data_IF_671716714558
#
_entry.id   IF_671716714558
#
_cell.length_a   1.000
_cell.length_b   1.000
_cell.length_c   1.000
_cell.angle_alpha   90.00
_cell.angle_beta   90.00
_cell.angle_gamma   90.00
#
_symmetry.space_group_name_H-M   'P 1'
#
loop_
_entity.id
_entity.type
_entity.pdbx_description
1 polymer ?
#
# COMPACT_ATOMS: atom_id res chain seq x y z
N UNK A 1 7.28 -7.93 -71.00
CA UNK A 1 7.33 -6.83 -71.68
C UNK A 1 5.64 -6.70 -72.12
N UNK A 2 4.91 -5.96 -71.75
CA UNK A 2 4.17 -4.87 -72.67
C UNK A 2 3.32 -4.29 -71.42
N UNK A 3 3.11 -2.90 -71.92
CA UNK A 3 2.12 -1.84 -71.21
C UNK A 3 1.19 -1.82 -71.85
N UNK A 4 0.07 -1.93 -70.75
CA UNK A 4 -1.37 -0.93 -71.34
C UNK A 4 -1.78 -0.21 -70.14
N UNK A 5 -1.33 1.15 -70.68
CA UNK A 5 -2.05 2.56 -70.17
C UNK A 5 -2.86 2.85 -71.51
N UNK A 6 -3.91 3.84 -71.34
CA UNK A 6 -5.03 4.49 -70.39
C UNK A 6 -6.31 4.75 -70.12
N UNK A 7 -6.29 5.91 -68.72
CA UNK A 7 -7.44 6.92 -69.02
C UNK A 7 -8.30 7.15 -68.07
N UNK A 8 -8.77 8.37 -67.82
CA UNK A 8 -10.01 9.11 -66.86
C UNK A 8 -11.18 8.66 -66.07
N UNK A 9 -10.50 9.29 -64.80
CA UNK A 9 -10.62 10.37 -64.21
C UNK A 9 -12.22 10.35 -64.16
N UNK A 10 -13.14 9.98 -63.06
CA UNK A 10 -14.65 10.68 -62.48
C UNK A 10 -14.53 10.72 -61.23
N UNK A 11 -13.99 12.45 -61.14
CA UNK A 11 -14.47 13.19 -59.66
C UNK A 11 -16.02 12.92 -59.06
N UNK A 12 -16.10 12.38 -57.71
CA UNK A 12 -17.74 12.75 -57.40
C UNK A 12 -16.71 12.56 -55.54
N UNK A 13 -17.73 13.33 -54.83
CA UNK A 13 -17.13 14.30 -54.38
C UNK A 13 -17.12 14.06 -52.10
N UNK A 14 -15.91 14.58 -51.83
CA UNK A 14 -15.93 14.41 -50.24
C UNK A 14 -17.50 14.26 -49.84
N UNK A 15 -17.81 13.61 -48.79
CA UNK A 15 -18.85 14.18 -47.73
C UNK A 15 -17.90 13.48 -46.81
N UNK A 16 -17.63 14.73 -45.45
CA UNK A 16 -17.11 14.48 -44.35
C UNK A 16 -18.51 14.37 -43.23
N UNK A 17 -17.93 13.42 -42.36
CA UNK A 17 -18.36 13.07 -41.28
C UNK A 17 -17.53 12.50 -40.24
N UNK A 18 -16.23 12.99 -39.51
CA UNK A 18 -16.44 13.48 -38.66
C UNK A 18 -16.93 13.09 -37.05
N UNK A 19 -16.06 12.40 -36.63
CA UNK A 19 -16.16 12.52 -35.24
C UNK A 19 -17.06 11.08 -33.98
N UNK A 20 -16.79 10.57 -34.09
CA UNK A 20 -17.16 9.90 -32.98
C UNK A 20 -15.53 9.10 -32.06
N UNK A 21 -15.28 9.87 -31.06
CA UNK A 21 -14.22 9.98 -29.86
C UNK A 21 -15.03 9.93 -28.84
N UNK A 22 -14.62 9.42 -28.03
CA UNK A 22 -15.03 8.73 -26.48
C UNK A 22 -16.73 8.95 -26.16
N UNK A 23 -16.75 7.95 -24.64
CA UNK A 23 -15.99 7.38 -23.75
C UNK A 23 -16.55 6.19 -23.18
N UNK A 24 -16.04 4.67 -23.94
CA UNK A 24 -16.01 3.81 -22.44
C UNK A 24 -15.27 4.17 -21.79
N UNK A 25 -16.21 4.88 -20.25
CA UNK A 25 -15.71 5.00 -19.35
C UNK A 25 -15.38 3.88 -19.08
N UNK A 26 -13.91 3.16 -18.05
CA UNK A 26 -13.29 2.67 -17.49
C UNK A 26 -14.30 3.08 -16.12
N UNK A 27 -15.13 3.06 -15.78
CA UNK A 27 -15.27 3.17 -14.40
C UNK A 27 -14.52 1.77 -13.08
N UNK A 28 -13.02 2.19 -13.35
CA UNK A 28 -12.54 2.06 -12.10
C UNK A 28 -12.77 2.45 -11.01
N UNK A 29 -13.69 1.32 -10.32
CA UNK A 29 -14.35 1.74 -9.16
C UNK A 29 -13.01 2.60 -8.42
N UNK A 30 -13.81 3.59 -7.87
CA UNK A 30 -12.74 4.14 -6.96
C UNK A 30 -12.08 3.44 -6.19
N UNK A 31 -10.39 2.96 -5.79
CA UNK A 31 -9.68 2.53 -5.56
C UNK A 31 -10.60 3.02 -3.64
N UNK A 32 -10.83 2.20 -2.97
CA UNK A 32 -10.68 2.76 -1.73
C UNK A 32 -9.49 2.43 -1.29
N UNK A 33 -8.59 3.23 -1.76
CA UNK A 33 -7.29 3.24 -1.05
C UNK A 33 -7.79 3.94 0.48
N UNK A 34 -7.69 3.09 1.27
CA UNK A 34 -7.94 3.40 2.97
C UNK A 34 -6.77 4.07 3.32
N UNK A 35 -6.53 5.47 3.46
CA UNK A 35 -5.14 5.80 3.13
C UNK A 35 -4.68 5.80 4.81
N UNK A 36 -4.23 4.41 5.20
CA UNK A 36 -4.43 4.92 6.82
C UNK A 36 -2.94 5.07 6.89
N UNK A 37 -2.19 5.54 7.43
CA UNK A 37 -0.51 5.59 7.88
C UNK A 37 -0.24 4.29 7.72
N UNK A 38 0.83 4.11 7.85
CA UNK A 38 1.53 2.88 7.89
C UNK A 38 3.27 2.89 8.27
N UNK A 39 3.26 1.84 9.65
CA UNK A 39 4.83 1.96 10.11
C UNK A 39 5.92 0.50 9.97
N UNK A 40 6.48 1.04 9.58
CA UNK A 40 7.83 -0.07 9.56
C UNK A 40 8.53 0.18 10.96
N UNK A 41 8.47 -0.16 12.05
CA UNK A 41 9.34 -0.19 13.43
C UNK A 41 10.14 -1.39 13.30
N UNK A 42 11.34 -0.69 13.53
CA UNK A 42 12.84 -1.46 14.14
C UNK A 42 12.93 -1.81 15.51
N UNK A 43 13.71 -2.61 16.53
CA UNK A 43 13.54 -2.79 17.95
C UNK A 43 14.38 -1.55 18.25
N UNK A 44 13.55 -0.68 18.98
CA UNK A 44 14.03 0.64 19.63
C UNK A 44 13.41 1.63 18.99
N UNK A 45 12.86 1.71 17.91
CA UNK A 45 11.98 2.92 17.16
C UNK A 45 11.00 3.46 18.15
N UNK A 46 10.63 4.78 18.40
CA UNK A 46 9.70 5.24 18.60
C UNK A 46 8.81 6.02 17.56
N UNK A 47 8.05 6.08 17.05
CA UNK A 47 7.07 6.80 15.69
C UNK A 47 5.24 7.06 16.04
N UNK A 48 5.24 8.21 15.62
CA UNK A 48 3.62 9.07 15.61
C UNK A 48 3.11 8.54 14.37
N UNK A 49 2.09 8.09 14.73
CA UNK A 49 1.45 8.03 13.42
C UNK A 49 0.17 9.16 13.30
N UNK A 50 -0.05 9.62 12.30
CA UNK A 50 -1.35 10.69 12.56
C UNK A 50 -2.57 10.21 11.91
N UNK A 51 -2.67 9.15 10.69
CA UNK A 51 -3.12 8.99 10.32
C UNK A 51 -4.16 7.76 11.40
N UNK A 52 -5.31 7.40 11.39
CA UNK A 52 -6.05 6.27 12.22
C UNK A 52 -7.19 5.45 11.46
N UNK A 53 -6.73 3.52 11.29
CA UNK A 53 -6.11 3.24 12.23
C UNK A 53 -4.59 2.85 11.61
N UNK A 54 -3.88 2.95 12.36
CA UNK A 54 -2.29 2.87 11.71
C UNK A 54 -2.13 1.42 11.43
N UNK A 55 -1.10 1.02 10.31
CA UNK A 55 -0.79 0.02 9.59
C UNK A 55 0.55 -0.46 10.52
N UNK A 56 0.97 -1.20 11.46
CA UNK A 56 1.96 -1.92 12.57
C UNK A 56 2.65 -2.71 11.37
N UNK A 57 3.95 -2.66 11.28
CA UNK A 57 5.03 -3.68 11.05
C UNK A 57 6.21 -3.32 11.82
N UNK A 58 6.64 -4.59 12.23
CA UNK A 58 8.07 -5.12 12.82
C UNK A 58 8.85 -5.63 12.10
N UNK A 59 10.29 -5.14 12.13
CA UNK A 59 11.54 -5.65 11.78
C UNK A 59 11.83 -6.59 12.72
N UNK A 60 11.99 -8.22 12.81
CA UNK A 60 12.43 -9.27 13.56
C UNK A 60 13.63 -9.80 13.56
N UNK A 61 14.53 -9.37 14.69
CA UNK A 61 15.71 -10.18 14.68
C UNK A 61 15.86 -11.64 13.85
N UNK A 62 17.16 -11.76 13.69
CA UNK A 62 17.21 -13.12 12.85
C UNK A 62 17.37 -13.72 14.28
N UNK A 63 17.11 -15.37 13.92
CA UNK A 63 17.46 -16.28 15.38
C UNK A 63 16.93 -17.62 14.63
N UNK A 64 16.69 -18.56 15.14
CA UNK A 64 16.21 -19.75 15.04
C UNK A 64 15.08 -20.29 15.34
N UNK A 65 14.12 -19.59 16.01
CA UNK A 65 12.88 -19.86 16.47
C UNK A 65 11.78 -18.56 16.37
N UNK A 66 10.66 -18.48 16.45
CA UNK A 66 9.60 -17.19 16.12
C UNK A 66 10.00 -16.69 17.64
N UNK A 67 9.54 -15.53 17.31
CA UNK A 67 9.60 -14.17 18.33
C UNK A 67 8.59 -13.74 18.93
N UNK A 68 8.59 -14.42 20.01
CA UNK A 68 7.05 -14.11 20.71
C UNK A 68 6.94 -12.49 20.94
N UNK A 69 6.16 -11.31 20.20
CA UNK A 69 6.12 -9.88 20.10
C UNK A 69 4.92 -9.90 21.42
N UNK A 70 5.09 -9.23 22.23
CA UNK A 70 3.82 -8.46 23.41
C UNK A 70 4.13 -7.21 23.62
N UNK A 71 3.57 -6.51 24.50
CA UNK A 71 3.56 -5.54 25.44
C UNK A 71 2.68 -4.44 25.74
N UNK A 72 2.77 -3.22 25.76
CA UNK A 72 1.46 -2.59 26.25
C UNK A 72 0.09 -2.29 25.31
N UNK A 73 -0.93 -2.83 25.35
CA UNK A 73 -2.05 -2.58 24.76
C UNK A 73 -1.78 -3.31 23.27
N UNK A 74 -1.04 -4.32 23.26
CA UNK A 74 -0.81 -5.10 21.85
C UNK A 74 -0.77 -6.62 22.74
N UNK A 75 -1.47 -7.24 21.42
CA UNK A 75 -1.85 -9.09 21.88
C UNK A 75 -0.57 -9.46 21.93
N UNK A 76 -0.59 -10.42 22.24
CA UNK A 76 0.85 -11.48 22.09
C UNK A 76 0.63 -11.77 21.20
N UNK A 77 1.46 -12.24 19.82
CA UNK A 77 1.77 -13.15 18.51
C UNK A 77 2.77 -13.60 18.47
N UNK A 78 3.21 -14.69 18.15
CA UNK A 78 4.50 -15.29 17.48
C UNK A 78 5.05 -14.76 16.23
N UNK A 79 5.93 -14.83 15.39
CA UNK A 79 6.49 -14.03 14.30
C UNK A 79 7.28 -14.52 14.06
N UNK A 80 7.93 -15.46 13.02
CA UNK A 80 9.42 -15.78 11.98
C UNK A 80 10.34 -14.49 12.14
N UNK A 81 11.48 -15.42 12.60
CA UNK A 81 12.84 -14.81 12.78
C UNK A 81 13.06 -13.75 11.52
N UNK A 82 14.04 -12.74 11.31
CA UNK A 82 14.59 -12.17 9.98
C UNK A 82 13.73 -11.64 9.40
N UNK A 83 12.49 -11.68 9.39
CA UNK A 83 11.63 -11.02 8.84
C UNK A 83 10.82 -9.41 9.43
N UNK A 84 9.95 -8.99 8.22
CA UNK A 84 8.85 -7.35 8.35
C UNK A 84 7.63 -8.72 9.12
N UNK A 85 7.36 -8.66 10.26
CA UNK A 85 6.31 -8.91 10.84
C UNK A 85 5.43 -8.46 11.08
N UNK A 86 3.60 -8.25 9.91
CA UNK A 86 2.60 -7.38 10.19
C UNK A 86 2.46 -7.83 11.46
N UNK A 87 2.09 -6.68 12.34
CA UNK A 87 1.69 -6.52 13.74
C UNK A 87 -0.19 -6.22 14.08
N UNK A 88 0.04 -5.70 13.06
CA UNK A 88 -2.03 -5.43 13.17
C UNK A 88 -2.54 -3.92 12.97
N UNK A 89 -3.57 -3.71 12.76
CA UNK A 89 -4.40 -1.90 12.80
C UNK A 89 -4.24 -1.70 13.86
N UNK A 90 -4.14 -0.37 14.20
CA UNK A 90 -3.94 0.21 15.58
C UNK A 90 -4.44 1.63 15.59
N UNK A 91 -6.06 1.44 16.90
CA UNK A 91 -6.79 2.48 16.58
C UNK A 91 -5.79 4.00 17.63
N UNK A 92 -6.05 5.01 17.77
CA UNK A 92 -5.47 6.38 18.39
C UNK A 92 -5.24 5.53 19.98
N UNK A 93 -3.94 5.88 20.53
CA UNK A 93 -3.85 5.44 21.42
C UNK A 93 -1.95 5.41 21.44
N UNK A 94 -1.38 4.89 22.37
CA UNK A 94 0.24 4.43 22.53
C UNK A 94 -0.04 3.08 22.96
N UNK A 95 1.38 2.38 22.27
CA UNK A 95 1.34 0.86 22.01
C UNK A 95 2.96 0.84 22.45
N UNK A 96 3.59 -0.48 23.00
CA UNK A 96 4.60 -0.82 23.16
C UNK A 96 5.08 -2.34 22.63
N UNK A 97 5.70 -2.88 22.02
CA UNK A 97 6.39 -3.88 21.11
C UNK A 97 8.00 -4.27 21.80
N UNK A 98 7.90 -5.04 22.53
CA UNK A 98 8.68 -5.78 23.09
C UNK A 98 8.83 -7.29 22.39
N UNK A 99 10.05 -7.65 21.91
CA UNK A 99 10.41 -9.14 21.61
C UNK A 99 10.91 -9.92 22.70
N UNK A 100 9.82 -10.65 22.91
CA UNK A 100 10.58 -11.49 24.52
C UNK A 100 12.05 -12.17 23.93
N UNK A 101 12.41 -12.58 25.29
CA UNK A 101 13.87 -13.45 25.51
C UNK A 101 14.91 -13.06 24.45
N UNK A 102 14.95 -11.47 23.82
CA UNK A 102 15.49 -11.12 23.23
C UNK A 102 16.25 -9.66 23.97
N UNK A 103 17.56 -9.16 23.51
CA UNK A 103 18.34 -8.25 23.81
C UNK A 103 17.58 -6.45 23.12
N UNK A 104 16.79 -7.25 22.48
CA UNK A 104 15.87 -5.79 21.41
C UNK A 104 15.69 -5.07 22.46
N UNK A 105 15.65 -3.56 22.51
CA UNK A 105 15.44 -2.71 23.12
C UNK A 105 13.45 -2.90 22.74
N UNK A 106 12.84 -1.97 23.81
CA UNK A 106 11.38 -1.41 23.48
C UNK A 106 11.14 -0.81 22.50
N UNK A 107 10.06 -1.17 21.53
CA UNK A 107 9.66 0.39 20.70
C UNK A 107 8.57 0.40 20.91
N UNK A 108 8.07 1.66 20.36
CA UNK A 108 7.01 2.38 20.70
C UNK A 108 6.12 2.98 19.93
N UNK A 109 4.72 3.24 19.51
CA UNK A 109 3.99 3.34 18.68
C UNK A 109 3.54 4.55 19.44
N UNK A 110 2.45 5.71 19.14
CA UNK A 110 1.45 6.72 19.39
C UNK A 110 0.68 6.73 17.85
N UNK A 111 -0.71 6.48 17.76
CA UNK A 111 -1.37 7.32 17.18
C UNK A 111 -2.23 8.21 17.49
N UNK A 112 -2.21 8.92 16.73
CA UNK A 112 -2.62 10.37 17.24
C UNK A 112 -4.72 10.32 16.77
N UNK A 113 -4.84 9.83 15.22
CA UNK A 113 -5.73 10.01 15.16
C UNK A 113 -6.65 11.08 14.19
N UNK A 114 -5.72 11.59 13.92
CA UNK A 114 -6.34 12.50 12.77
C UNK A 114 -7.54 12.27 11.99
N UNK A 115 -8.53 11.83 11.81
CA UNK A 115 -9.61 11.82 11.13
C UNK A 115 -9.49 12.08 9.91
N UNK A 116 -8.64 11.72 8.82
CA UNK A 116 -9.16 12.37 7.65
C UNK A 116 -10.69 12.85 6.92
N UNK A 117 -10.57 14.35 7.28
CA UNK A 117 -12.24 14.74 6.71
C UNK A 117 -11.80 14.90 5.23
#
# INVERSE_FOLDING_TARGET
>A
MDMIQPSRIGLTPALILALGVALTGCATPPAHDNNFDSVVLRPGDSRICTGSPCEVFLRTPKGKKDWLISGQNVYPGRYPPGKTAYLGRFEPGSYSFQIQDSKSPTSYLHVAGHEHE
#
